data_IF_259541561685
#
_entry.id   IF_259541561685
#
_cell.length_a   1.000
_cell.length_b   1.000
_cell.length_c   1.000
_cell.angle_alpha   90.00
_cell.angle_beta   90.00
_cell.angle_gamma   90.00
#
_symmetry.space_group_name_H-M   'P 1'
#
loop_
_entity.id
_entity.type
_entity.pdbx_description
1 polymer ?
#
# COMPACT_ATOMS: atom_id res chain seq x y z
N UNK A 1 -33.60 32.54 -12.81
CA UNK A 1 -32.28 32.67 -12.82
C UNK A 1 -31.64 32.73 -11.55
N UNK A 2 -31.07 31.52 -11.72
CA UNK A 2 -30.41 31.05 -10.59
C UNK A 2 -28.83 31.06 -10.69
N UNK A 3 -28.02 31.82 -10.64
CA UNK A 3 -26.30 31.51 -11.13
C UNK A 3 -25.89 30.41 -10.04
N UNK A 4 -25.51 29.22 -10.54
CA UNK A 4 -24.94 28.28 -9.38
C UNK A 4 -23.64 28.91 -9.23
N UNK A 5 -22.76 29.54 -8.27
CA UNK A 5 -21.17 29.84 -7.58
C UNK A 5 -20.89 29.16 -8.19
N UNK A 6 -19.23 29.11 -8.17
CA UNK A 6 -18.25 28.36 -8.31
C UNK A 6 -18.15 27.37 -7.02
N UNK A 7 -18.59 26.37 -7.62
CA UNK A 7 -18.28 24.68 -6.34
C UNK A 7 -16.89 25.48 -5.52
N UNK A 8 -16.13 26.03 -4.27
CA UNK A 8 -14.81 26.34 -4.13
C UNK A 8 -14.07 24.91 -3.79
N UNK A 9 -13.27 24.99 -4.81
CA UNK A 9 -12.04 23.83 -4.61
C UNK A 9 -11.38 23.25 -3.08
N UNK A 10 -12.02 22.19 -2.91
CA UNK A 10 -11.86 21.40 -1.42
C UNK A 10 -10.07 22.18 -0.74
N UNK A 11 -9.86 22.73 -0.01
CA UNK A 11 -8.78 23.14 0.78
C UNK A 11 -7.53 22.22 0.31
N UNK A 12 -6.24 22.60 0.27
CA UNK A 12 -5.63 21.77 0.37
C UNK A 12 -5.50 20.91 0.89
N UNK A 13 -5.20 19.71 1.09
CA UNK A 13 -4.62 19.25 2.31
C UNK A 13 -3.43 19.31 3.44
N UNK A 14 -3.74 19.73 4.47
CA UNK A 14 -2.93 19.97 5.45
C UNK A 14 -1.66 19.82 5.57
N UNK A 15 -0.81 20.81 5.78
CA UNK A 15 0.70 20.22 5.69
C UNK A 15 1.08 19.53 7.40
N UNK A 16 -0.19 18.65 7.93
CA UNK A 16 0.05 17.59 9.25
C UNK A 16 0.38 16.37 8.89
N UNK A 17 0.35 15.89 7.79
CA UNK A 17 0.73 14.17 7.39
C UNK A 17 2.17 14.39 7.00
N UNK A 18 2.62 13.46 7.97
CA UNK A 18 4.15 13.31 7.60
C UNK A 18 4.37 11.96 6.99
N UNK A 19 5.13 11.60 5.92
CA UNK A 19 4.71 10.55 5.50
C UNK A 19 5.30 9.49 6.40
N UNK A 20 4.97 8.35 6.55
CA UNK A 20 5.18 7.18 7.25
C UNK A 20 7.05 6.51 6.79
N UNK A 21 7.48 6.28 8.14
CA UNK A 21 8.91 5.86 8.21
C UNK A 21 9.41 6.90 7.52
N UNK A 22 9.16 8.15 7.57
CA UNK A 22 9.95 8.84 6.66
C UNK A 22 11.49 9.05 6.76
N UNK A 23 12.30 8.77 8.24
CA UNK A 23 13.23 8.78 8.56
C UNK A 23 14.06 7.52 8.35
N UNK A 24 13.38 6.61 8.02
CA UNK A 24 14.03 5.35 7.58
C UNK A 24 14.16 5.38 6.46
N UNK A 25 13.24 6.05 5.60
CA UNK A 25 13.30 6.24 3.90
C UNK A 25 14.07 6.38 3.40
N UNK A 26 14.49 7.93 4.32
CA UNK A 26 15.81 8.77 4.08
C UNK A 26 17.05 7.68 4.37
N UNK A 27 17.29 7.44 5.74
CA UNK A 27 18.17 6.33 5.83
C UNK A 27 18.43 5.42 5.13
N UNK A 28 17.31 5.10 3.85
CA UNK A 28 17.33 3.61 3.58
C UNK A 28 18.16 4.06 2.09
N UNK A 29 18.67 5.49 1.97
CA UNK A 29 19.22 6.15 0.40
C UNK A 29 20.23 6.74 1.14
N UNK A 30 20.61 7.00 2.37
CA UNK A 30 21.69 8.11 2.71
C UNK A 30 22.96 7.42 2.47
N UNK A 31 23.77 8.03 1.92
CA UNK A 31 25.43 8.01 1.90
C UNK A 31 25.20 6.92 0.57
N UNK A 32 24.33 7.56 -0.74
CA UNK A 32 24.19 7.36 -1.87
C UNK A 32 24.46 8.54 -2.92
N UNK A 33 24.99 8.28 -3.94
CA UNK A 33 24.76 9.57 -5.28
C UNK A 33 23.40 9.08 -5.88
N UNK A 34 22.09 9.72 -5.86
CA UNK A 34 20.61 9.50 -6.74
C UNK A 34 20.97 9.89 -8.22
N UNK A 35 21.25 9.98 -8.85
CA UNK A 35 20.96 10.64 -10.47
C UNK A 35 19.44 10.37 -10.76
N UNK A 36 18.97 9.13 -10.59
CA UNK A 36 18.00 8.64 -11.04
C UNK A 36 17.39 7.95 -10.18
N UNK A 37 15.83 8.85 -9.53
CA UNK A 37 15.04 8.43 -8.55
C UNK A 37 14.02 8.05 -8.92
N UNK A 38 13.10 6.93 -8.50
CA UNK A 38 12.02 6.90 -9.03
C UNK A 38 10.89 6.79 -7.76
N UNK A 39 9.67 7.20 -7.47
CA UNK A 39 8.61 7.08 -6.16
C UNK A 39 7.66 6.32 -7.31
N UNK A 40 7.40 5.24 -6.82
CA UNK A 40 6.09 4.07 -8.23
C UNK A 40 4.75 4.58 -7.27
N UNK A 41 4.86 4.59 -6.00
CA UNK A 41 3.92 5.22 -5.08
C UNK A 41 3.38 6.57 -5.22
N UNK A 42 3.81 7.50 -5.60
CA UNK A 42 4.26 8.91 -5.46
C UNK A 42 3.33 9.61 -4.24
N UNK A 43 1.54 9.39 -4.55
CA UNK A 43 0.65 9.89 -3.51
C UNK A 43 0.62 11.09 -4.08
N UNK A 44 0.75 11.82 -3.03
CA UNK A 44 1.32 13.23 -2.34
C UNK A 44 2.60 13.90 -2.37
N UNK A 45 3.41 12.95 -3.12
CA UNK A 45 4.84 13.49 -3.31
C UNK A 45 5.50 14.17 -1.62
N UNK A 46 5.24 13.54 -0.40
CA UNK A 46 5.41 13.44 0.69
C UNK A 46 6.81 12.86 0.80
N UNK A 47 7.55 11.47 0.62
CA UNK A 47 8.25 11.00 0.47
C UNK A 47 9.75 11.53 -0.98
N UNK A 48 8.66 11.53 -1.83
CA UNK A 48 9.63 11.85 -2.94
C UNK A 48 10.11 13.60 -2.87
N UNK A 49 9.54 14.60 -1.85
CA UNK A 49 9.61 15.78 -1.70
C UNK A 49 11.22 15.81 -0.89
N UNK A 50 10.73 14.90 0.22
CA UNK A 50 12.19 14.93 1.57
C UNK A 50 13.43 13.87 0.72
N UNK A 51 12.91 13.02 -0.24
CA UNK A 51 14.31 12.39 -0.69
C UNK A 51 15.30 13.55 -1.57
N UNK A 52 14.17 13.91 -2.39
CA UNK A 52 14.81 14.96 -3.48
C UNK A 52 15.31 16.35 -2.58
N UNK A 53 15.15 16.77 -1.60
CA UNK A 53 15.29 17.91 -0.26
C UNK A 53 16.74 17.50 0.00
N UNK A 54 17.04 16.12 0.47
CA UNK A 54 18.43 15.33 0.82
C UNK A 54 19.41 15.20 -0.24
N UNK A 55 18.57 14.67 -1.18
CA UNK A 55 19.20 14.19 -2.51
C UNK A 55 19.21 15.26 -3.98
N UNK A 56 20.21 16.38 -3.71
CA UNK A 56 19.74 17.99 -4.47
C UNK A 56 20.67 17.32 -5.61
N UNK A 57 21.15 15.93 -5.88
CA UNK A 57 22.12 15.25 -7.45
C UNK A 57 21.11 14.62 -8.29
N UNK A 58 19.94 14.34 -7.73
CA UNK A 58 19.05 14.06 -8.77
C UNK A 58 18.55 14.81 -9.81
N UNK A 59 19.04 14.51 -10.75
CA UNK A 59 18.92 14.65 -12.03
C UNK A 59 17.49 14.45 -12.73
N UNK A 60 17.07 13.25 -12.90
CA UNK A 60 16.06 12.69 -13.62
C UNK A 60 14.95 11.80 -12.17
N UNK A 61 13.72 12.49 -11.58
CA UNK A 61 12.75 12.10 -11.08
C UNK A 61 11.61 11.72 -11.78
N UNK A 62 10.77 10.13 -11.63
CA UNK A 62 9.86 9.65 -12.05
C UNK A 62 9.08 9.40 -10.82
N UNK A 63 8.13 9.84 -11.07
CA UNK A 63 7.34 9.88 -9.70
C UNK A 63 5.31 8.86 -10.58
N UNK A 64 5.28 8.10 -9.83
CA UNK A 64 3.57 6.73 -10.67
C UNK A 64 3.28 6.55 -9.64
N UNK A 65 1.47 6.87 -9.59
CA UNK A 65 0.56 7.36 -9.35
C UNK A 65 -0.80 6.95 -10.41
N UNK A 66 -1.54 5.92 -9.95
CA UNK A 66 -2.56 5.58 -10.61
C UNK A 66 -3.42 6.64 -10.73
N UNK A 67 -3.95 7.68 -9.22
CA UNK A 67 -5.22 8.50 -8.88
C UNK A 67 -3.93 9.77 -9.48
N UNK A 68 -5.54 10.72 -10.48
CA UNK A 68 -4.89 11.70 -11.37
C UNK A 68 -4.71 12.91 -10.40
N UNK A 69 -5.49 12.81 -9.35
CA UNK A 69 -5.74 13.98 -8.98
C UNK A 69 -4.09 13.98 -7.53
N UNK A 70 -3.85 12.80 -7.04
CA UNK A 70 -2.86 12.71 -6.62
C UNK A 70 -1.64 12.91 -7.70
N UNK A 71 -1.35 12.50 -8.62
CA UNK A 71 -0.32 13.28 -9.65
C UNK A 71 -0.49 14.38 -9.72
N UNK A 72 -1.21 15.26 -9.91
CA UNK A 72 -1.48 16.95 -9.83
C UNK A 72 -1.17 17.21 -8.63
N UNK A 73 -1.83 17.27 -7.44
CA UNK A 73 -1.30 17.96 -6.44
C UNK A 73 0.21 17.46 -6.53
N UNK A 74 0.76 16.25 -6.22
CA UNK A 74 2.39 15.94 -6.20
C UNK A 74 3.03 17.52 -7.37
N UNK A 75 3.00 17.16 -8.41
CA UNK A 75 3.52 18.21 -9.27
C UNK A 75 3.50 19.13 -8.65
N UNK A 76 2.33 20.14 -8.16
CA UNK A 76 2.34 21.12 -7.67
C UNK A 76 3.24 21.81 -6.04
N UNK A 77 3.05 19.93 -5.26
CA UNK A 77 4.36 20.29 -4.35
C UNK A 77 5.84 20.33 -4.82
N UNK A 78 6.25 19.71 -5.38
CA UNK A 78 7.42 19.52 -5.89
C UNK A 78 7.78 20.24 -6.78
N UNK A 79 7.33 20.95 -7.85
CA UNK A 79 7.99 22.12 -9.13
C UNK A 79 8.45 23.32 -7.62
N UNK A 80 9.34 24.07 -8.26
CA UNK A 80 10.25 25.27 -7.70
C UNK A 80 9.30 25.94 -7.44
N UNK A 81 9.59 26.39 -6.29
CA UNK A 81 8.82 27.02 -4.99
C UNK A 81 7.43 26.47 -4.50
N UNK A 82 7.43 24.92 -4.24
CA UNK A 82 6.03 24.48 -4.20
C UNK A 82 6.37 24.10 -2.64
N UNK A 83 5.22 22.99 -1.97
CA UNK A 83 5.45 23.32 -0.50
C UNK A 83 6.42 22.12 -0.29
N UNK A 84 7.02 21.43 -1.13
CA UNK A 84 8.31 20.42 -0.86
C UNK A 84 9.49 21.50 -0.63
N UNK A 85 9.51 22.39 -0.67
CA UNK A 85 10.67 23.60 -0.12
C UNK A 85 11.60 23.56 -1.49
N UNK A 86 11.94 22.69 -2.37
CA UNK A 86 13.10 22.45 -2.83
C UNK A 86 13.91 23.27 -3.62
N UNK A 87 15.50 23.89 -3.22
CA UNK A 87 16.22 24.73 -3.60
C UNK A 87 16.01 24.56 -5.00
N UNK A 88 16.31 23.23 -5.77
CA UNK A 88 16.29 23.07 -7.28
C UNK A 88 15.97 21.56 -7.25
N UNK A 89 14.97 21.38 -8.09
CA UNK A 89 13.54 20.44 -8.07
C UNK A 89 14.83 20.22 -9.70
N UNK A 90 14.78 18.36 -9.75
CA UNK A 90 15.66 17.58 -10.69
C UNK A 90 15.16 18.10 -12.55
N UNK A 91 16.20 18.27 -13.00
CA UNK A 91 16.31 19.18 -14.03
C UNK A 91 15.32 17.78 -15.17
N UNK A 92 14.91 16.87 -15.00
CA UNK A 92 13.80 16.01 -15.55
C UNK A 92 12.86 15.89 -14.52
N UNK A 93 11.47 16.18 -14.63
CA UNK A 93 10.26 15.74 -13.56
C UNK A 93 9.38 15.09 -14.27
N UNK A 94 9.35 13.51 -13.87
CA UNK A 94 8.40 12.98 -14.85
C UNK A 94 7.00 12.06 -14.10
N UNK A 95 6.24 13.17 -14.04
CA UNK A 95 4.77 12.60 -13.63
C UNK A 95 4.18 11.12 -14.23
N UNK A 96 3.76 10.15 -13.95
CA UNK A 96 3.25 9.34 -15.07
C UNK A 96 1.95 8.95 -14.38
N UNK A 97 0.67 8.82 -15.20
CA UNK A 97 -0.36 8.19 -14.28
C UNK A 97 -0.47 6.84 -15.16
N UNK A 98 0.19 5.62 -13.87
CA UNK A 98 0.46 4.38 -14.17
C UNK A 98 0.13 3.31 -12.97
N UNK A 99 0.44 2.28 -13.40
CA UNK A 99 0.57 0.98 -12.44
C UNK A 99 2.12 0.81 -12.02
N UNK A 100 2.46 0.73 -10.95
CA UNK A 100 4.36 0.31 -11.00
C UNK A 100 4.86 -1.13 -11.34
N UNK A 101 3.40 -1.73 -11.63
CA UNK A 101 4.01 -2.59 -12.59
C UNK A 101 4.94 -2.67 -14.01
N UNK A 102 4.56 -1.27 -14.21
CA UNK A 102 5.10 -0.71 -15.50
C UNK A 102 6.04 -0.06 -15.33
N UNK A 103 7.24 -0.17 -14.39
CA UNK A 103 7.80 0.84 -14.02
C UNK A 103 9.00 1.08 -15.44
N UNK A 104 9.32 -0.50 -15.48
CA UNK A 104 10.36 -0.10 -16.79
C UNK A 104 10.23 0.41 -18.09
N UNK A 105 8.63 0.70 -18.42
CA UNK A 105 8.36 1.35 -19.15
C UNK A 105 7.75 2.60 -19.19
N UNK A 106 7.49 3.49 -17.90
CA UNK A 106 7.38 4.31 -17.53
C UNK A 106 9.06 5.16 -17.51
N UNK A 107 10.14 4.48 -16.95
CA UNK A 107 11.22 4.29 -17.15
C UNK A 107 12.15 4.99 -18.54
N UNK A 108 11.64 4.07 -19.35
CA UNK A 108 11.81 4.15 -20.91
C UNK A 108 11.19 5.73 -21.60
N UNK A 109 9.65 6.00 -21.14
CA UNK A 109 9.36 6.85 -21.53
C UNK A 109 9.92 8.38 -21.09
N UNK A 110 10.55 8.00 -19.87
CA UNK A 110 11.30 9.13 -19.54
C UNK A 110 12.60 9.50 -19.62
N UNK A 111 12.66 8.89 -20.97
CA UNK A 111 14.24 8.56 -22.03
C UNK A 111 15.15 7.72 -20.73
N UNK A 112 14.75 6.64 -20.04
CA UNK A 112 16.14 6.17 -19.77
C UNK A 112 15.74 4.20 -20.15
N UNK A 113 17.02 3.67 -19.71
CA UNK A 113 16.85 2.30 -19.83
C UNK A 113 15.67 2.05 -19.14
N UNK A 114 14.88 0.42 -19.25
CA UNK A 114 14.33 0.02 -18.57
C UNK A 114 14.38 -0.39 -17.48
N UNK A 115 15.58 -0.75 -17.45
CA UNK A 115 16.88 -2.04 -16.61
C UNK A 115 18.10 -1.22 -16.40
N UNK A 116 18.90 -1.48 -15.67
CA UNK A 116 20.01 -0.83 -14.69
C UNK A 116 19.61 0.59 -14.47
N UNK A 117 18.71 1.08 -14.33
CA UNK A 117 18.46 2.46 -14.59
C UNK A 117 18.61 3.63 -13.23
N UNK A 118 17.67 2.95 -12.59
CA UNK A 118 17.35 3.46 -11.21
C UNK A 118 18.64 3.52 -9.99
N UNK A 119 18.85 4.42 -9.21
CA UNK A 119 19.66 4.40 -8.57
C UNK A 119 19.23 4.81 -7.18
N UNK A 120 17.71 5.04 -6.78
CA UNK A 120 16.91 4.76 -5.92
C UNK A 120 15.51 4.74 -6.36
N UNK A 121 14.83 3.66 -5.66
CA UNK A 121 13.13 2.70 -5.88
C UNK A 121 12.77 3.13 -4.68
N UNK A 122 11.67 3.57 -4.61
CA UNK A 122 10.65 3.36 -3.82
C UNK A 122 8.99 3.13 -3.66
N UNK A 123 8.58 1.94 -3.00
CA UNK A 123 7.38 1.71 -2.93
C UNK A 123 6.70 1.77 -1.58
N UNK A 124 5.92 3.16 -1.20
CA UNK A 124 4.52 2.94 -0.11
C UNK A 124 3.86 2.08 -0.53
N UNK A 125 3.52 1.09 -0.31
CA UNK A 125 2.65 0.37 -0.70
C UNK A 125 0.87 0.34 0.04
N UNK A 126 -0.29 0.78 -0.65
CA UNK A 126 -1.33 0.36 0.21
C UNK A 126 -2.39 1.88 -0.75
N UNK A 127 -2.89 2.37 0.07
CA UNK A 127 -3.73 3.67 -0.07
C UNK A 127 -3.29 4.86 -0.09
N UNK A 128 -3.71 5.96 -0.35
CA UNK A 128 -3.26 7.62 -0.14
C UNK A 128 -4.07 8.10 1.27
N UNK A 129 -3.27 8.62 1.31
CA UNK A 129 -4.03 9.77 2.83
C UNK A 129 -5.44 10.29 1.99
N UNK A 130 -5.28 10.47 0.65
CA UNK A 130 -6.14 11.42 0.34
C UNK A 130 -7.36 10.34 -0.08
N UNK A 131 -7.34 9.15 0.09
CA UNK A 131 -7.87 8.00 -0.55
C UNK A 131 -9.05 7.62 1.01
N UNK A 132 -8.23 7.28 1.92
CA UNK A 132 -8.77 7.35 3.30
C UNK A 132 -9.66 8.30 3.92
N UNK A 133 -8.97 9.73 3.78
CA UNK A 133 -9.86 10.78 4.24
C UNK A 133 -10.95 11.02 3.43
N UNK A 134 -11.34 10.88 2.26
CA UNK A 134 -12.55 11.63 1.22
C UNK A 134 -13.22 9.97 1.44
N UNK A 135 -14.33 10.62 1.97
CA UNK A 135 -15.86 9.37 2.48
C UNK A 135 -16.15 8.83 0.97
N UNK A 136 -16.18 9.58 -0.04
CA UNK A 136 -16.78 9.63 -1.36
C UNK A 136 -15.88 8.26 -2.01
N UNK A 137 -14.42 7.62 -1.49
CA UNK A 137 -13.54 6.93 -2.05
C UNK A 137 -14.25 5.61 -1.08
N UNK A 138 -14.77 5.11 0.05
CA UNK A 138 -15.45 4.26 0.37
C UNK A 138 -14.11 3.51 1.09
N UNK A 139 -12.75 3.77 0.99
CA UNK A 139 -12.13 3.16 1.83
C UNK A 139 -12.02 3.10 3.06
N UNK A 140 -13.04 3.74 4.28
CA UNK A 140 -13.25 3.90 5.96
C UNK A 140 -14.38 3.57 5.94
N UNK A 141 -14.98 3.16 7.18
CA UNK A 141 -15.56 2.93 7.63
C UNK A 141 -16.11 4.17 9.08
N UNK A 142 -15.37 5.21 8.98
CA UNK A 142 -15.15 5.71 10.41
C UNK A 142 -16.16 6.93 9.53
N UNK A 143 -16.55 7.42 8.52
CA UNK A 143 -17.68 8.20 8.11
C UNK A 143 -18.49 7.31 7.00
N UNK A 144 -19.36 7.29 6.54
CA UNK A 144 -20.14 6.72 6.03
C UNK A 144 -20.22 7.34 4.91
N UNK A 145 -20.47 6.96 3.59
CA UNK A 145 -19.75 6.46 2.20
C UNK A 145 -20.32 6.02 0.96
N UNK A 146 -20.19 6.25 0.19
CA UNK A 146 -20.31 5.27 -1.30
C UNK A 146 -19.44 4.05 -0.98
N UNK A 147 -19.61 2.49 -1.19
CA UNK A 147 -19.06 1.47 -1.17
C UNK A 147 -18.57 0.76 -2.31
N UNK A 148 -17.43 1.68 -2.63
CA UNK A 148 -16.49 1.84 -4.00
C UNK A 148 -15.21 1.15 -3.69
N UNK A 149 -14.26 1.51 -2.99
CA UNK A 149 -12.88 0.94 -2.52
C UNK A 149 -11.45 1.08 -3.80
N UNK A 150 -12.35 1.67 -5.07
CA UNK A 150 -11.15 1.88 -6.35
C UNK A 150 -10.38 2.87 -6.20
N UNK A 151 -9.05 2.79 -6.27
CA UNK A 151 -7.58 3.28 -6.56
C UNK A 151 -7.61 4.27 -8.08
N UNK A 152 -7.66 3.81 -8.80
CA UNK A 152 -8.78 3.80 -10.13
C UNK A 152 -9.76 3.82 -10.51
N UNK A 153 -10.58 5.33 -10.49
CA UNK A 153 -11.94 5.45 -10.86
C UNK A 153 -12.71 4.88 -11.86
N UNK A 154 -11.47 4.60 -12.96
CA UNK A 154 -12.01 3.93 -14.25
C UNK A 154 -12.06 2.60 -14.29
N UNK A 155 -11.49 1.65 -13.46
CA UNK A 155 -11.74 0.22 -13.51
C UNK A 155 -13.42 0.30 -13.07
N UNK A 156 -13.44 -1.22 -13.40
CA UNK A 156 -14.90 -2.09 -13.61
C UNK A 156 -15.56 -2.42 -12.12
N UNK A 157 -14.79 -2.69 -11.70
CA UNK A 157 -14.56 -3.39 -10.10
C UNK A 157 -14.46 -2.99 -9.14
N UNK A 158 -16.01 -2.64 -8.51
CA UNK A 158 -15.92 -1.59 -6.76
C UNK A 158 -15.95 -2.50 -5.88
N UNK A 159 -15.84 -2.40 -4.63
CA UNK A 159 -16.19 -2.87 -3.64
C UNK A 159 -17.93 -3.20 -3.82
N UNK A 160 -18.66 -2.27 -3.99
CA UNK A 160 -19.86 -2.31 -4.04
C UNK A 160 -20.31 -3.73 -5.16
N UNK A 161 -19.77 -4.04 -6.43
CA UNK A 161 -19.72 -4.58 -7.24
C UNK A 161 -19.87 -6.40 -6.71
N UNK A 162 -18.72 -6.24 -5.40
CA UNK A 162 -18.08 -7.20 -5.59
C UNK A 162 -18.87 -7.62 -4.09
N UNK A 163 -19.46 -7.11 -3.28
CA UNK A 163 -20.47 -7.63 -2.11
C UNK A 163 -21.71 -7.83 -2.64
N UNK A 164 -21.99 -7.45 -3.75
CA UNK A 164 -23.62 -7.54 -4.06
C UNK A 164 -23.56 -8.95 -5.28
N UNK A 165 -22.70 -8.60 -5.97
CA UNK A 165 -22.40 -9.74 -7.22
C UNK A 165 -21.56 -11.05 -6.95
N UNK A 166 -20.95 -10.79 -5.87
CA UNK A 166 -20.17 -12.34 -6.10
C UNK A 166 -20.73 -12.88 -4.98
N UNK A 167 -20.76 -14.86 -5.21
CA UNK A 167 -21.42 -15.48 -4.13
C UNK A 167 -20.67 -15.79 -3.17
N UNK A 168 -21.87 -16.46 -2.12
CA UNK A 168 -21.02 -16.78 -0.65
C UNK A 168 -19.45 -17.34 -0.65
N UNK A 169 -19.57 -18.02 -1.45
CA UNK A 169 -18.03 -18.95 -1.17
C UNK A 169 -16.92 -18.09 -2.12
N UNK A 170 -17.17 -17.11 -3.20
CA UNK A 170 -16.00 -16.38 -3.92
C UNK A 170 -16.04 -14.98 -2.50
N UNK A 171 -16.95 -14.44 -1.78
CA UNK A 171 -16.71 -13.77 -0.83
C UNK A 171 -16.05 -14.52 0.27
N UNK A 172 -15.90 -15.34 0.71
CA UNK A 172 -15.55 -16.37 1.86
C UNK A 172 -14.25 -16.25 1.63
N UNK A 173 -13.50 -17.23 0.25
CA UNK A 173 -12.66 -17.31 -0.09
C UNK A 173 -11.59 -15.85 0.09
N UNK A 174 -12.22 -14.63 -0.51
CA UNK A 174 -11.49 -13.22 -0.20
C UNK A 174 -11.09 -12.47 0.93
N UNK A 175 -12.58 -13.08 1.95
CA UNK A 175 -12.42 -12.55 3.40
C UNK A 175 -11.02 -13.24 3.96
N UNK A 176 -11.17 -14.83 3.81
CA UNK A 176 -9.74 -15.93 4.26
C UNK A 176 -8.46 -15.22 3.70
N UNK A 177 -8.38 -15.33 2.43
CA UNK A 177 -7.52 -15.35 1.79
C UNK A 177 -6.53 -13.89 2.00
N UNK A 178 -7.27 -12.46 1.82
CA UNK A 178 -7.02 -11.52 1.69
C UNK A 178 -7.04 -10.42 2.91
N UNK A 179 -8.12 -11.11 3.35
CA UNK A 179 -8.23 -10.46 4.97
C UNK A 179 -7.54 -10.91 6.71
N UNK A 180 -6.97 -12.37 5.89
CA UNK A 180 -6.98 -13.38 7.12
C UNK A 180 -7.71 -13.24 8.31
N UNK A 181 -9.00 -13.04 7.50
CA UNK A 181 -10.34 -13.62 8.56
C UNK A 181 -10.68 -14.95 9.29
N UNK A 182 -10.61 -14.92 10.23
CA UNK A 182 -11.01 -16.35 11.12
C UNK A 182 -12.76 -16.80 11.11
N UNK A 183 -13.31 -15.78 10.96
CA UNK A 183 -14.82 -16.12 10.78
C UNK A 183 -15.57 -15.73 9.50
N UNK A 184 -14.56 -16.02 8.57
CA UNK A 184 -14.66 -15.04 7.04
C UNK A 184 -16.49 -16.53 6.46
N UNK A 185 -16.79 -17.48 6.75
CA UNK A 185 -17.75 -18.22 6.66
C UNK A 185 -19.38 -17.45 6.79
N UNK A 186 -18.77 -17.12 8.39
CA UNK A 186 -20.15 -16.76 8.87
C UNK A 186 -20.32 -14.66 8.40
N UNK A 187 -19.05 -14.51 7.92
CA UNK A 187 -19.35 -12.78 7.30
C UNK A 187 -19.50 -13.38 6.46
N UNK A 188 -19.49 -13.72 5.48
CA UNK A 188 -20.05 -13.91 3.85
C UNK A 188 -21.35 -14.40 3.67
N UNK A 189 -21.60 -15.07 4.84
CA UNK A 189 -22.85 -15.54 4.93
C UNK A 189 -24.24 -14.62 4.99
N UNK A 190 -23.17 -13.39 6.33
CA UNK A 190 -24.03 -12.52 6.47
C UNK A 190 -24.48 -11.53 5.51
N UNK A 191 -23.31 -11.05 4.71
CA UNK A 191 -23.33 -10.23 3.47
C UNK A 191 -24.52 -10.33 2.74
N UNK A 192 -24.38 -11.96 2.16
CA UNK A 192 -25.32 -12.63 1.28
C UNK A 192 -27.03 -12.57 1.48
N UNK A 193 -26.79 -13.10 3.05
CA UNK A 193 -28.34 -12.48 3.64
C UNK A 193 -28.81 -11.05 4.04
N UNK A 194 -28.18 -10.55 4.26
CA UNK A 194 -28.42 -8.85 4.19
C UNK A 194 -28.52 -8.37 3.27
N UNK A 195 -27.93 -8.85 1.90
CA UNK A 195 -28.73 -8.13 0.78
C UNK A 195 -30.02 -8.92 -0.11
N UNK A 196 -29.96 -10.37 0.27
CA UNK A 196 -31.21 -11.29 -0.03
C UNK A 196 -32.50 -10.71 0.64
N UNK A 197 -32.40 -9.76 2.14
CA UNK A 197 -33.46 -9.50 3.37
C UNK A 197 -33.50 -7.88 2.77
N UNK A 198 -32.75 -7.30 2.59
CA UNK A 198 -32.76 -6.01 2.68
C UNK A 198 -32.17 -4.91 0.94
N UNK A 199 -32.16 -5.78 -0.19
CA UNK A 199 -31.30 -4.97 -1.03
C UNK A 199 -29.87 -5.19 -1.35
N UNK A 200 -29.67 -3.90 -2.27
CA UNK A 200 -28.11 -3.91 -2.22
C UNK A 200 -27.42 -3.31 -0.95
N UNK A 201 -26.15 -3.66 -1.18
CA UNK A 201 -25.63 -2.78 -0.37
C UNK A 201 -24.59 -1.72 -0.88
N UNK A 202 -25.30 -0.51 -0.64
CA UNK A 202 -24.87 0.72 -1.29
C UNK A 202 -23.66 1.93 -0.30
N UNK A 203 -23.61 1.35 0.69
CA UNK A 203 -22.94 2.34 1.26
C UNK A 203 -22.08 1.58 2.43
N UNK A 204 -20.48 1.91 3.10
CA UNK A 204 -19.62 1.65 3.83
C UNK A 204 -20.34 1.39 5.04
N UNK A 205 -20.94 1.99 5.55
CA UNK A 205 -21.98 1.91 6.93
C UNK A 205 -23.26 0.66 6.50
N UNK A 206 -23.77 0.42 5.67
CA UNK A 206 -24.62 -1.06 5.25
C UNK A 206 -23.54 -1.69 5.48
N UNK A 207 -22.26 -2.20 5.21
CA UNK A 207 -21.57 -2.81 4.92
C UNK A 207 -21.46 -3.24 6.68
N UNK A 208 -20.96 -2.30 7.12
CA UNK A 208 -20.72 -2.46 8.69
C UNK A 208 -21.89 -3.19 9.52
N UNK A 209 -23.34 -3.08 8.98
CA UNK A 209 -24.27 -3.05 9.62
C UNK A 209 -24.68 -5.06 9.31
N UNK A 210 -24.48 -4.98 7.86
CA UNK A 210 -24.17 -6.39 7.69
C UNK A 210 -23.52 -7.48 8.07
N UNK A 211 -21.89 -7.21 8.98
CA UNK A 211 -21.22 -7.48 9.29
C UNK A 211 -21.47 -7.76 11.13
N UNK A 212 -23.47 -7.43 11.29
CA UNK A 212 -23.14 -7.15 12.54
C UNK A 212 -22.40 -6.33 13.46
N UNK A 213 -21.54 -4.99 13.03
CA UNK A 213 -20.13 -4.41 13.34
C UNK A 213 -21.00 -2.77 13.93
N UNK A 214 -22.19 -2.91 13.48
CA UNK A 214 -22.44 -1.72 13.64
C UNK A 214 -23.31 -1.10 15.42
N UNK A 215 -22.66 -0.17 15.99
CA UNK A 215 -22.32 0.29 17.10
C UNK A 215 -21.28 -0.22 17.73
N UNK A 216 -20.42 -1.59 17.28
CA UNK A 216 -19.24 -1.47 17.96
C UNK A 216 -18.58 -0.10 18.85
N UNK A 217 -18.08 -0.60 19.86
CA UNK A 217 -17.28 0.11 20.98
C UNK A 217 -16.43 -0.87 21.44
N UNK A 218 -14.92 -0.30 21.06
CA UNK A 218 -13.85 -1.06 21.58
C UNK A 218 -13.87 -1.85 23.18
N UNK A 219 -13.67 -2.78 23.25
CA UNK A 219 -13.37 -3.41 24.87
C UNK A 219 -12.05 -2.72 25.03
N UNK A 220 -12.25 -1.69 25.96
CA UNK A 220 -11.39 -1.38 26.46
C UNK A 220 -11.05 -2.62 27.79
N UNK A 221 -9.94 -3.34 27.72
CA UNK A 221 -9.32 -4.39 28.30
C UNK A 221 -8.89 -3.60 29.75
N UNK A 222 -9.71 -3.42 30.63
CA UNK A 222 -9.41 -2.83 31.67
C UNK A 222 -7.90 -3.43 32.17
N UNK A 223 -7.19 -2.15 32.40
CA UNK A 223 -5.78 -2.24 32.97
C UNK A 223 -6.02 -3.05 34.51
N UNK A 224 -5.92 -4.09 34.17
CA UNK A 224 -5.84 -5.29 35.03
C UNK A 224 -4.55 -6.47 35.03
N UNK A 225 -3.31 -6.02 35.89
CA UNK A 225 -2.23 -7.23 35.61
C UNK A 225 -3.30 -8.30 36.26
N UNK A 226 -3.24 -9.16 35.20
CA UNK A 226 -3.26 -10.83 35.39
C UNK A 226 -2.11 -11.16 36.46
N UNK A 227 -2.00 -11.78 37.15
CA UNK A 227 -1.14 -13.03 37.59
C UNK A 227 -0.38 -13.87 36.67
N UNK A 228 0.51 -13.54 35.44
CA UNK A 228 1.19 -14.40 34.92
C UNK A 228 1.59 -13.89 33.52
N UNK A 229 2.44 -13.09 33.52
CA UNK A 229 3.41 -12.60 32.58
C UNK A 229 2.91 -12.42 30.90
N UNK A 230 1.67 -12.51 31.04
CA UNK A 230 0.77 -12.83 29.43
C UNK A 230 1.03 -11.47 28.93
N UNK A 231 1.43 -11.08 27.21
CA UNK A 231 1.75 -10.80 26.08
C UNK A 231 0.11 -9.53 26.49
N UNK A 232 0.34 -8.10 26.44
CA UNK A 232 -0.83 -7.48 26.73
C UNK A 232 -1.57 -7.48 25.34
N UNK A 233 -2.57 -8.17 25.15
CA UNK A 233 -3.28 -7.86 23.55
C UNK A 233 -3.54 -6.45 23.41
N UNK A 234 -2.91 -5.96 22.09
CA UNK A 234 -3.42 -4.70 21.64
C UNK A 234 -4.89 -3.87 21.60
N UNK A 235 -5.15 -3.43 21.62
CA UNK A 235 -6.28 -2.90 21.38
C UNK A 235 -7.26 -3.36 20.41
N UNK A 236 -8.77 -4.43 20.41
CA UNK A 236 -9.44 -5.13 19.30
C UNK A 236 -9.69 -4.31 18.40
N UNK A 237 -9.20 -4.69 17.31
CA UNK A 237 -9.39 -3.91 15.89
C UNK A 237 -11.10 -4.28 15.77
N UNK A 238 -11.33 -2.89 14.81
CA UNK A 238 -12.66 -3.16 14.47
C UNK A 238 -13.04 -4.34 13.67
N UNK A 239 -14.66 -5.20 14.19
CA UNK A 239 -14.89 -6.54 13.42
C UNK A 239 -14.53 -6.77 11.32
N UNK A 240 -14.91 -5.09 11.25
CA UNK A 240 -15.05 -4.87 10.02
C UNK A 240 -13.76 -4.57 9.09
N UNK A 241 -12.63 -4.40 9.93
CA UNK A 241 -10.81 -3.95 9.13
C UNK A 241 -10.99 -4.82 8.50
N UNK A 242 -10.61 -6.04 8.73
CA UNK A 242 -9.91 -7.08 8.00
C UNK A 242 -11.26 -7.26 6.94
N UNK A 243 -12.34 -7.36 6.94
CA UNK A 243 -13.25 -7.27 5.23
C UNK A 243 -13.17 -5.88 4.54
N UNK A 244 -12.88 -5.20 5.11
CA UNK A 244 -12.61 -3.56 4.25
C UNK A 244 -11.09 -3.75 3.81
N UNK A 245 -10.20 -4.29 4.50
CA UNK A 245 -8.69 -5.13 4.10
C UNK A 245 -8.99 -6.15 2.80
N UNK A 246 -9.95 -7.11 2.64
CA UNK A 246 -9.74 -7.85 1.99
C UNK A 246 -10.61 -7.66 1.02
N UNK A 247 -11.91 -6.72 0.63
CA UNK A 247 -12.48 -6.12 -0.50
C UNK A 247 -11.31 -5.21 -1.22
N UNK A 248 -10.97 -4.21 -0.31
CA UNK A 248 -9.87 -3.47 -0.95
C UNK A 248 -8.72 -4.02 -2.01
N UNK A 249 -8.12 -5.00 -1.32
CA UNK A 249 -6.97 -6.05 -1.99
C UNK A 249 -7.28 -6.52 -3.30
N UNK A 250 -8.90 -7.16 -2.84
CA UNK A 250 -9.43 -7.68 -4.16
C UNK A 250 -9.75 -6.84 -5.44
N UNK A 251 -10.84 -5.83 -5.13
CA UNK A 251 -11.00 -4.93 -5.68
C UNK A 251 -9.70 -4.52 -6.73
N UNK A 252 -8.51 -4.02 -6.61
CA UNK A 252 -7.70 -3.11 -6.69
C UNK A 252 -6.59 -4.21 -7.31
N UNK A 253 -6.83 -5.64 -7.14
CA UNK A 253 -5.39 -6.66 -7.11
C UNK A 253 -4.39 -6.09 -6.66
N UNK A 254 -4.13 -5.80 -5.51
CA UNK A 254 -3.25 -5.15 -4.84
C UNK A 254 -1.92 -6.38 -4.65
N UNK A 255 -1.81 -7.11 -4.25
CA UNK A 255 -1.13 -8.46 -3.97
C UNK A 255 -0.48 -8.65 -5.40
N UNK A 256 -0.83 -9.19 -6.51
CA UNK A 256 -0.93 -9.49 -7.96
C UNK A 256 0.35 -8.40 -8.23
N UNK A 257 -0.32 -7.02 -8.19
CA UNK A 257 0.04 -5.76 -8.29
C UNK A 257 2.06 -5.78 -7.62
N UNK A 258 1.92 -6.18 -5.98
CA UNK A 258 2.80 -5.93 -5.89
C UNK A 258 4.19 -7.22 -6.24
N UNK A 259 3.43 -8.19 -6.35
CA UNK A 259 4.32 -9.62 -7.23
C UNK A 259 4.79 -9.56 -8.40
N UNK A 260 4.35 -8.86 -9.29
CA UNK A 260 4.80 -8.89 -10.53
C UNK A 260 5.84 -7.61 -10.57
N UNK A 261 5.37 -6.54 -9.78
CA UNK A 261 6.64 -5.26 -9.90
C UNK A 261 7.72 -5.66 -9.21
N UNK A 262 8.01 -6.77 -7.96
CA UNK A 262 9.12 -6.47 -7.32
C UNK A 262 10.44 -6.67 -8.24
N UNK A 263 10.13 -8.03 -9.08
CA UNK A 263 11.44 -8.26 -9.67
C UNK A 263 11.47 -7.14 -10.92
N UNK A 264 10.21 -6.68 -11.81
CA UNK A 264 10.58 -5.61 -12.15
C UNK A 264 11.66 -4.19 -12.15
N UNK A 265 11.16 -3.78 -10.60
CA UNK A 265 12.28 -3.05 -10.19
C UNK A 265 13.45 -3.21 -9.42
N UNK A 266 13.47 -4.76 -9.46
CA UNK A 266 14.91 -4.82 -9.28
C UNK A 266 15.65 -5.45 -10.29
N UNK A 267 15.32 -5.14 -11.93
CA UNK A 267 15.86 -5.35 -12.46
C UNK A 267 16.36 -3.91 -13.22
N UNK A 268 15.25 -2.61 -12.54
CA UNK A 268 15.44 -1.18 -13.15
C UNK A 268 16.49 -1.14 -12.81
N UNK A 269 17.13 -1.47 -10.69
CA UNK A 269 18.17 -1.06 -10.45
C UNK A 269 19.58 -0.98 -11.06
N UNK A 270 20.15 0.32 -11.08
CA UNK A 270 21.82 0.59 -11.61
C UNK A 270 22.29 -0.43 -10.02
N UNK A 271 23.59 -0.73 -10.80
CA UNK A 271 24.62 -1.43 -9.81
C UNK A 271 25.11 -0.76 -8.47
N UNK A 272 24.78 -1.13 -7.37
CA UNK A 272 24.81 -0.58 -5.88
C UNK A 272 23.23 0.72 -5.44
N UNK A 273 22.28 0.65 -6.44
CA UNK A 273 20.90 1.28 -6.53
C UNK A 273 20.35 0.34 -5.72
N UNK A 274 19.18 1.26 -4.79
CA UNK A 274 18.50 0.51 -3.45
C UNK A 274 17.45 0.61 -4.24
N UNK A 275 16.60 -0.40 -3.70
CA UNK A 275 14.96 -0.49 -3.65
C UNK A 275 14.27 -0.22 -2.13
N UNK A 276 13.29 0.08 -1.56
CA UNK A 276 12.94 0.56 -0.29
C UNK A 276 11.39 0.36 -0.32
N UNK A 277 10.95 -0.39 0.18
CA UNK A 277 9.46 -0.89 0.11
C UNK A 277 8.99 -0.71 1.55
N UNK A 278 7.82 0.04 1.54
CA UNK A 278 7.12 0.32 2.56
C UNK A 278 5.46 -1.09 2.52
N UNK A 279 5.52 -1.57 3.14
CA UNK A 279 4.02 -2.58 3.35
C UNK A 279 2.92 -2.03 4.97
N UNK A 280 2.13 -2.14 4.92
CA UNK A 280 1.23 -2.24 6.26
C UNK A 280 0.49 -3.12 6.57
N UNK A 281 0.55 -4.66 5.80
CA UNK A 281 0.15 -5.57 6.34
C UNK A 281 0.84 -6.48 6.62
N UNK A 282 0.69 -8.27 6.91
CA UNK A 282 1.71 -9.26 6.64
C UNK A 282 1.29 -9.60 5.63
N UNK A 283 0.48 -9.50 4.24
CA UNK A 283 0.47 -10.64 3.15
C UNK A 283 1.46 -9.84 2.34
N UNK A 284 1.21 -8.02 1.83
CA UNK A 284 2.46 -7.31 1.53
C UNK A 284 3.88 -7.56 1.85
N UNK A 285 3.94 -7.71 3.48
CA UNK A 285 5.46 -8.06 4.38
C UNK A 285 5.66 -9.61 3.50
N UNK A 286 5.14 -10.36 3.59
CA UNK A 286 5.35 -11.59 3.47
C UNK A 286 5.41 -11.52 1.71
N UNK A 287 4.96 -10.92 0.50
CA UNK A 287 5.32 -10.75 -0.60
C UNK A 287 7.08 -10.33 -1.00
N UNK A 288 7.21 -8.82 0.17
CA UNK A 288 8.46 -8.13 -0.04
C UNK A 288 9.52 -8.92 0.32
N UNK A 289 9.29 -9.52 1.12
CA UNK A 289 10.33 -10.31 2.12
C UNK A 289 10.98 -11.69 1.54
N UNK A 290 9.54 -12.34 0.50
CA UNK A 290 10.50 -13.73 -0.19
C UNK A 290 10.68 -13.27 -1.64
N UNK A 291 9.81 -11.66 -1.87
CA UNK A 291 11.21 -11.45 -3.54
C UNK A 291 12.41 -11.44 -3.17
N UNK A 292 12.71 -10.25 -2.04
CA UNK A 292 14.15 -9.99 -1.65
C UNK A 292 15.03 -10.98 -1.53
N UNK A 293 14.17 -12.04 -0.79
CA UNK A 293 15.45 -13.45 -0.47
C UNK A 293 15.46 -14.66 -1.72
N UNK A 294 14.43 -14.52 -2.77
CA UNK A 294 14.66 -14.82 -4.07
C UNK A 294 16.20 -14.21 -4.65
N UNK A 295 15.91 -13.12 -5.05
CA UNK A 295 16.63 -12.08 -5.51
C UNK A 295 18.18 -12.07 -4.92
N UNK A 296 18.33 -12.36 -3.80
CA UNK A 296 19.42 -13.23 -2.91
C UNK A 296 19.85 -14.39 -2.71
N UNK A 297 19.66 -14.73 -3.75
CA UNK A 297 19.83 -16.15 -3.64
C UNK A 297 19.74 -17.07 -2.20
N UNK A 298 18.39 -16.50 -1.78
CA UNK A 298 18.40 -17.06 -0.56
C UNK A 298 16.85 -18.21 -0.38
N UNK A 299 15.95 -18.21 -1.25
CA UNK A 299 15.18 -18.51 -1.15
C UNK A 299 15.11 -20.21 -1.12
N UNK A 300 15.17 -21.13 -0.42
CA UNK A 300 14.44 -22.48 -0.57
C UNK A 300 12.86 -21.73 -0.43
N UNK A 301 11.77 -22.73 -1.25
CA UNK A 301 10.37 -22.62 -1.44
C UNK A 301 10.11 -21.83 -0.33
N UNK A 302 8.92 -20.76 -0.37
CA UNK A 302 8.20 -20.10 0.64
C UNK A 302 7.36 -21.29 1.92
N UNK A 303 7.85 -21.21 2.96
CA UNK A 303 6.98 -21.92 3.76
C UNK A 303 5.00 -21.85 3.72
N UNK A 304 4.57 -22.63 3.81
CA UNK A 304 3.07 -22.36 3.64
C UNK A 304 2.80 -21.87 4.92
N UNK A 305 1.96 -20.74 4.87
CA UNK A 305 1.31 -20.36 6.20
C UNK A 305 0.09 -21.07 6.63
N UNK A 306 0.24 -20.95 7.77
CA UNK A 306 -1.05 -21.89 8.42
C UNK A 306 -2.24 -22.20 8.09
N UNK A 307 -2.81 -21.02 6.99
CA UNK A 307 -3.82 -20.86 6.94
C UNK A 307 -3.95 -21.91 5.24
N UNK A 308 -2.61 -21.94 4.29
CA UNK A 308 -2.56 -22.60 3.43
C UNK A 308 -2.16 -23.86 3.88
N UNK A 309 -1.51 -24.28 4.55
CA UNK A 309 -1.67 -25.57 5.28
C UNK A 309 -2.76 -26.67 5.48
N UNK A 310 -4.06 -25.74 6.04
CA UNK A 310 -5.15 -25.87 6.06
C UNK A 310 -6.51 -25.86 4.98
N UNK A 311 -6.14 -24.88 4.12
CA UNK A 311 -7.08 -25.19 3.19
C UNK A 311 -6.91 -25.65 1.72
N UNK A 312 -5.44 -26.33 1.90
CA UNK A 312 -5.10 -26.84 0.46
C UNK A 312 -4.66 -26.56 -0.94
N UNK A 313 -5.25 -25.24 -0.20
CA UNK A 313 -4.89 -23.97 -1.39
C UNK A 313 -3.70 -23.48 -1.50
N UNK A 314 -2.95 -23.49 -2.17
CA UNK A 314 -1.54 -22.60 -2.34
C UNK A 314 -2.34 -21.85 -3.02
N UNK A 315 -2.01 -20.39 -2.40
CA UNK A 315 -2.70 -18.77 -2.65
C UNK A 315 -1.95 -18.70 -4.16
N UNK A 316 -1.87 -18.10 -4.88
CA UNK A 316 -0.92 -17.87 -6.14
C UNK A 316 0.65 -17.07 -5.31
N UNK A 317 0.45 -16.43 -4.27
CA UNK A 317 1.11 -15.64 -4.02
C UNK A 317 2.53 -16.37 -3.70
N UNK A 318 2.70 -18.06 -4.06
CA UNK A 318 3.75 -18.42 -4.08
C UNK A 318 4.04 -18.82 -5.71
N UNK A 319 4.50 -17.78 -6.62
CA UNK A 319 4.89 -18.15 -8.15
C UNK A 319 5.49 -19.47 -8.22
N UNK A 320 5.49 -19.69 -9.60
CA UNK A 320 6.06 -21.25 -9.38
C UNK A 320 7.80 -21.76 -8.71
N UNK A 321 7.79 -22.69 -8.55
CA UNK A 321 8.97 -23.17 -7.94
C UNK A 321 9.93 -23.35 -9.26
N UNK A 322 10.51 -22.16 -9.36
CA UNK A 322 12.34 -22.06 -9.81
C UNK A 322 13.02 -22.48 -9.13
N UNK A 323 13.37 -24.08 -9.01
CA UNK A 323 14.08 -24.60 -8.91
C UNK A 323 15.40 -24.45 -9.06
N UNK A 324 16.33 -23.43 -8.75
CA UNK A 324 17.11 -22.76 -9.74
C UNK A 324 17.99 -22.21 -8.40
N UNK A 325 19.37 -22.11 -7.85
CA UNK A 325 20.02 -21.42 -7.19
C UNK A 325 20.71 -19.99 -8.17
N UNK A 326 19.83 -19.28 -8.49
CA UNK A 326 20.29 -17.88 -9.71
C UNK A 326 21.59 -17.06 -8.25
N UNK A 327 21.93 -16.90 -9.55
CA UNK A 327 23.18 -15.83 -8.44
C UNK A 327 22.80 -14.77 -7.73
N UNK A 328 22.77 -14.32 -6.56
CA UNK A 328 22.54 -13.60 -5.91
C UNK A 328 22.99 -12.33 -6.90
N UNK A 329 21.66 -11.57 -6.85
CA UNK A 329 21.05 -10.10 -7.76
C UNK A 329 21.48 -8.84 -6.97
N UNK A 330 20.99 -9.49 -5.64
CA UNK A 330 20.68 -8.27 -4.73
C UNK A 330 21.77 -8.55 -3.17
N UNK A 331 21.76 -7.98 -2.69
CA UNK A 331 22.05 -7.64 -0.83
C UNK A 331 20.97 -7.16 -0.29
N UNK A 332 20.45 -7.78 0.91
CA UNK A 332 18.95 -7.75 1.77
C UNK A 332 19.76 -6.48 2.85
N UNK A 333 19.28 -5.41 2.96
CA UNK A 333 20.44 -4.53 3.89
C UNK A 333 19.54 -4.30 5.35
N UNK A 334 18.36 -4.56 5.35
CA UNK A 334 17.29 -5.07 6.60
C UNK A 334 16.76 -6.45 6.38
N UNK A 335 17.79 -6.90 7.45
CA UNK A 335 17.35 -8.36 7.65
C UNK A 335 16.01 -8.65 8.09
N UNK A 336 15.57 -7.52 9.27
CA UNK A 336 14.64 -7.71 9.87
C UNK A 336 13.62 -5.81 9.34
N UNK A 337 12.33 -5.82 9.20
CA UNK A 337 11.65 -5.17 9.04
C UNK A 337 12.16 -3.49 9.69
N UNK A 338 12.15 -2.56 9.13
CA UNK A 338 12.38 -1.55 9.91
C UNK A 338 10.95 -1.17 10.19
N UNK A 339 10.22 -0.21 11.21
CA UNK A 339 9.14 -0.12 11.82
C UNK A 339 9.27 1.17 12.91
N UNK A 340 7.67 1.81 12.51
CA UNK A 340 7.97 3.52 13.34
C UNK A 340 8.18 3.09 14.70
N UNK A 341 8.86 3.93 15.19
CA UNK A 341 9.10 4.20 16.61
C UNK A 341 8.13 4.75 17.49
N UNK A 342 8.04 4.92 18.73
CA UNK A 342 6.81 4.95 19.39
C UNK A 342 6.47 6.13 19.15
N UNK A 343 7.15 7.34 18.72
CA UNK A 343 7.13 8.85 18.70
C UNK A 343 6.47 8.64 17.74
N UNK A 344 6.45 8.22 16.32
CA UNK A 344 6.08 8.49 15.30
C UNK A 344 4.64 7.73 15.07
N UNK A 345 4.23 6.51 15.74
CA UNK A 345 3.34 6.07 16.28
C UNK A 345 2.19 6.67 17.29
N UNK A 346 2.92 7.58 17.82
CA UNK A 346 2.17 8.64 18.63
C UNK A 346 1.11 9.88 17.64
N UNK A 347 2.10 10.07 16.85
CA UNK A 347 2.07 11.80 15.84
C UNK A 347 1.09 10.62 14.85
N UNK A 348 1.00 9.92 14.51
CA UNK A 348 0.80 9.04 13.41
C UNK A 348 0.47 7.72 12.85
N UNK A 349 -0.90 7.73 13.74
CA UNK A 349 -1.12 6.03 13.96
C UNK A 349 -1.25 5.26 13.01
N UNK A 350 -1.12 5.59 11.96
CA UNK A 350 -0.95 5.07 10.34
C UNK A 350 0.36 4.17 10.42
N UNK A 351 1.43 4.54 10.94
CA UNK A 351 2.80 3.93 10.81
C UNK A 351 2.58 2.87 11.74
N UNK A 352 1.35 2.59 12.59
CA UNK A 352 2.18 1.46 13.41
C UNK A 352 2.28 -0.10 12.54
N UNK A 353 1.38 -0.13 11.45
CA UNK A 353 1.60 -1.35 10.89
C UNK A 353 2.81 -1.44 10.03
N UNK A 354 2.77 -0.28 9.54
CA UNK A 354 4.44 0.18 8.47
C UNK A 354 5.39 -1.11 8.96
N UNK A 355 6.24 -1.54 7.73
CA UNK A 355 7.50 -1.84 7.66
C UNK A 355 7.85 -1.75 6.77
N UNK A 356 9.07 -0.99 6.59
CA UNK A 356 10.30 -0.63 5.21
C UNK A 356 11.11 -1.90 5.62
N UNK A 357 11.11 -2.75 3.98
CA UNK A 357 12.33 -3.52 3.83
C UNK A 357 13.37 -2.69 2.63
N UNK A 358 14.47 -3.15 2.91
CA UNK A 358 15.55 -2.32 1.54
C UNK A 358 16.94 -3.89 0.97
N UNK A 359 17.02 -3.05 -0.08
CA UNK A 359 17.94 -3.99 -0.66
C UNK A 359 18.66 -3.39 -1.28
N UNK A 360 19.79 -3.73 -2.02
CA UNK A 360 20.53 -3.06 -2.93
C UNK A 360 21.15 -3.86 -4.18
N UNK A 361 20.88 -3.45 -5.45
CA UNK A 361 22.11 -4.27 -6.55
C UNK A 361 23.13 -4.55 -6.29
N UNK A 362 23.83 -5.85 -7.01
CA UNK A 362 24.86 -6.05 -6.91
C UNK A 362 25.75 -5.97 -8.17
#
# INVERSE_FOLDING_TARGET
GGQGGPVAAPAPPDARHAPVLLRECLGAFAGRELGVFADCTLGLGGHSGAVLAEHPEVRTFVGVDKDPRALEIARGRLSAGGAAGLRAPPAAMNFVRGDFRELPEHLRGAGLPGEGAADGILMDLGFSSLQVDDPERGFSFLRDGPLDMRMDPAQALSARVAVNEWGEEELGRVLRDLGEERHWRRLAGRIVQFRAARGSIETTGELVEALGAKGWKPYHARRGRGPGGGRRAGPALHPATRTFQALRIAVNGELQSVESALPAAIDALAPGGRLGVISFHSLEDRLVKWAFRRAAGQARAAPLSKQEKFSGVRASVTGPELGGTDAARVRILTKRPLTAAPEEVEENPRSRSAKLRVVEKL
#
